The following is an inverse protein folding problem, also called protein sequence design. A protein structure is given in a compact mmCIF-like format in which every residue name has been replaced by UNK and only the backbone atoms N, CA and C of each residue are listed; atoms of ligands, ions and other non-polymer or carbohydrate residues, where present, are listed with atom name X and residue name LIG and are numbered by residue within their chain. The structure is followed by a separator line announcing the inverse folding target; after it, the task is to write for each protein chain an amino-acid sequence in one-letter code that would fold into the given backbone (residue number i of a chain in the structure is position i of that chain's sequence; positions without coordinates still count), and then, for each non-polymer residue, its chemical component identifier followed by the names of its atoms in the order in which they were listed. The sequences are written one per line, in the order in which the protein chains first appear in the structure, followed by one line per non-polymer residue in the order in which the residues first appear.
data_IF_254960448037
#
_entry.id   IF_254960448037
#
_cell.length_a   1.000
_cell.length_b   1.000
_cell.length_c   1.000
_cell.angle_alpha   90.00
_cell.angle_beta   90.00
_cell.angle_gamma   90.00
#
_symmetry.space_group_name_H-M   'P 1'
#
loop_
_entity.id
_entity.type
_entity.pdbx_description
1 polymer ?
#
# COMPACT_ATOMS: atom_id res chain seq x y z
N UNK A 1 -37.15 18.05 -16.05
CA UNK A 1 -36.70 17.83 -14.81
C UNK A 1 -35.89 16.33 -14.81
N UNK A 2 -36.52 14.86 -15.55
CA UNK A 2 -36.41 13.91 -15.52
C UNK A 2 -35.12 13.21 -15.92
N UNK A 3 -34.16 13.96 -16.93
CA UNK A 3 -32.72 13.54 -17.12
C UNK A 3 -31.40 13.61 -16.16
N UNK A 4 -31.90 14.47 -14.96
CA UNK A 4 -31.12 14.53 -13.85
C UNK A 4 -31.06 13.45 -12.55
N UNK A 5 -32.30 12.62 -12.87
CA UNK A 5 -33.08 11.45 -11.79
C UNK A 5 -32.34 10.07 -12.58
N UNK A 6 -31.91 10.22 -13.98
CA UNK A 6 -31.32 9.02 -14.51
C UNK A 6 -30.22 9.17 -14.85
N UNK A 7 -29.30 10.64 -14.47
CA UNK A 7 -27.82 10.42 -14.71
C UNK A 7 -27.45 10.10 -12.73
N UNK A 8 -27.80 10.43 -11.86
CA UNK A 8 -27.68 9.91 -10.23
C UNK A 8 -27.19 8.41 -9.88
N UNK A 9 -28.63 7.81 -11.02
CA UNK A 9 -28.67 6.07 -10.83
C UNK A 9 -27.39 5.48 -11.50
N UNK A 10 -26.92 6.60 -12.86
CA UNK A 10 -25.08 5.91 -13.16
C UNK A 10 -24.66 6.37 -12.69
N UNK A 11 -24.36 7.40 -11.35
CA UNK A 11 -23.22 7.69 -11.11
C UNK A 11 -22.41 7.05 -10.07
N UNK A 12 -21.26 6.67 -10.00
CA UNK A 12 -19.64 5.58 -9.62
C UNK A 12 -19.57 6.34 -8.26
N UNK A 13 -20.13 5.48 -7.25
CA UNK A 13 -20.27 5.68 -5.70
C UNK A 13 -19.08 5.59 -5.43
N UNK A 14 -18.45 6.78 -5.09
CA UNK A 14 -17.29 6.76 -4.33
C UNK A 14 -16.79 6.97 -3.02
N UNK A 15 -15.89 6.40 -2.44
CA UNK A 15 -15.53 6.01 -1.04
C UNK A 15 -13.86 7.17 -1.08
N UNK A 16 -13.64 7.63 -0.11
CA UNK A 16 -12.23 8.94 -0.83
C UNK A 16 -11.30 8.28 0.88
N UNK A 17 -10.42 8.09 1.03
CA UNK A 17 -9.44 7.47 1.97
C UNK A 17 -8.50 8.19 1.88
N UNK A 18 -8.02 9.28 3.19
CA UNK A 18 -6.45 9.71 3.14
C UNK A 18 -6.55 10.32 4.43
N UNK A 19 -5.29 9.91 4.48
CA UNK A 19 -5.14 10.85 6.61
C UNK A 19 -4.99 12.47 6.66
N UNK A 20 -4.51 13.04 5.22
CA UNK A 20 -4.43 14.54 5.24
C UNK A 20 -5.69 15.20 5.02
N UNK A 21 -6.63 15.43 6.07
CA UNK A 21 -7.72 16.24 5.63
C UNK A 21 -8.07 16.92 4.69
N UNK A 22 -7.01 18.05 4.56
CA UNK A 22 -6.74 19.06 3.22
C UNK A 22 -7.08 18.21 2.02
N UNK A 23 -6.32 17.25 1.96
CA UNK A 23 -6.20 16.59 0.88
C UNK A 23 -7.17 15.41 0.45
N UNK A 24 -7.95 14.74 1.90
CA UNK A 24 -9.42 14.14 1.71
C UNK A 24 -10.19 15.05 0.93
N UNK A 25 -10.43 16.27 1.31
CA UNK A 25 -11.72 17.20 1.07
C UNK A 25 -11.39 17.81 -0.30
N UNK A 26 -10.17 18.07 -0.48
CA UNK A 26 -9.52 18.83 -1.76
C UNK A 26 -10.28 17.85 -2.92
N UNK A 27 -9.96 16.60 -3.19
CA UNK A 27 -10.07 15.20 -3.94
C UNK A 27 -11.88 15.25 -3.70
N UNK A 28 -12.18 15.08 -2.30
CA UNK A 28 -13.89 15.21 -2.29
C UNK A 28 -14.78 16.45 -3.45
N UNK A 29 -13.99 17.52 -2.95
CA UNK A 29 -14.69 18.84 -3.54
C UNK A 29 -14.80 18.63 -4.92
N UNK A 30 -13.45 18.04 -5.65
CA UNK A 30 -13.08 18.19 -7.36
C UNK A 30 -13.59 16.76 -8.00
N UNK A 31 -13.71 15.97 -7.10
CA UNK A 31 -14.41 15.31 -7.99
C UNK A 31 -16.48 15.01 -7.72
N UNK A 32 -16.65 15.68 -6.70
CA UNK A 32 -18.16 15.85 -6.20
C UNK A 32 -18.52 16.36 -7.66
N UNK A 33 -18.16 17.59 -7.95
CA UNK A 33 -18.25 18.26 -9.43
C UNK A 33 -18.28 17.81 -11.04
N UNK A 34 -18.11 16.28 -11.05
CA UNK A 34 -17.61 15.99 -12.08
C UNK A 34 -18.89 14.93 -12.14
N UNK A 35 -19.70 15.09 -13.68
CA UNK A 35 -20.68 14.36 -14.22
C UNK A 35 -20.21 12.92 -13.74
N UNK A 36 -21.47 12.08 -13.47
CA UNK A 36 -21.05 11.13 -13.31
C UNK A 36 -20.43 10.15 -12.34
N UNK A 37 -20.08 10.98 -11.51
CA UNK A 37 -19.33 10.53 -9.85
C UNK A 37 -20.26 10.94 -8.59
N UNK A 38 -20.75 10.31 -7.77
CA UNK A 38 -20.84 10.76 -6.15
C UNK A 38 -20.21 10.20 -5.28
N UNK A 39 -19.68 11.12 -4.66
CA UNK A 39 -18.63 10.81 -3.23
C UNK A 39 -20.12 10.66 -2.44
N UNK A 40 -19.33 9.71 -2.03
CA UNK A 40 -20.66 8.96 -0.57
C UNK A 40 -20.35 9.27 0.64
N UNK A 41 -18.72 9.35 0.76
CA UNK A 41 -18.27 9.65 2.56
C UNK A 41 -16.69 9.85 1.89
N UNK A 42 -16.21 9.80 2.92
CA UNK A 42 -14.35 10.01 3.42
C UNK A 42 -14.24 9.11 4.52
N UNK A 43 -12.93 9.03 4.64
CA UNK A 43 -12.67 8.40 5.94
C UNK A 43 -11.06 8.50 5.85
N UNK A 44 -10.17 8.78 7.46
CA UNK A 44 -8.85 9.07 7.57
C UNK A 44 -8.13 8.01 7.77
N UNK A 45 -8.43 6.80 7.62
CA UNK A 45 -7.34 5.76 7.70
C UNK A 45 -8.21 4.47 7.26
N UNK A 46 -7.63 3.32 7.21
CA UNK A 46 -8.32 1.68 6.86
C UNK A 46 -8.75 1.74 7.30
N UNK A 47 -9.21 1.65 9.20
CA UNK A 47 -9.86 0.74 9.93
C UNK A 47 -11.63 1.62 9.25
N UNK A 48 -11.63 2.95 9.37
CA UNK A 48 -12.66 3.93 8.79
C UNK A 48 -13.37 3.60 7.99
N UNK A 49 -12.38 3.29 6.48
CA UNK A 49 -12.59 3.04 5.60
C UNK A 49 -13.35 1.61 5.49
N UNK A 50 -12.60 0.45 6.30
CA UNK A 50 -13.23 -0.80 6.00
C UNK A 50 -14.86 -0.26 6.61
N UNK A 51 -14.84 0.11 7.82
CA UNK A 51 -16.06 0.24 8.47
C UNK A 51 -17.34 0.69 7.40
N UNK A 52 -17.15 2.19 6.97
CA UNK A 52 -17.74 3.22 5.80
C UNK A 52 -18.03 1.58 4.71
N UNK A 53 -17.06 1.23 4.69
CA UNK A 53 -17.29 -0.03 2.73
C UNK A 53 -18.41 -0.56 3.24
N UNK A 54 -18.49 -1.43 4.50
CA UNK A 54 -19.31 -2.37 4.55
C UNK A 54 -20.59 -1.62 4.81
N UNK A 55 -20.80 -0.47 5.63
CA UNK A 55 -22.31 0.20 5.51
C UNK A 55 -23.08 0.85 4.56
N UNK A 56 -21.82 1.26 3.67
CA UNK A 56 -22.09 2.33 2.47
C UNK A 56 -22.04 1.78 1.27
N UNK A 57 -21.47 0.81 0.98
CA UNK A 57 -20.82 -0.44 0.13
C UNK A 57 -20.41 0.37 -1.27
N UNK A 58 -19.45 0.90 -1.16
CA UNK A 58 -19.43 1.94 -2.38
C UNK A 58 -18.72 1.03 -3.92
N UNK A 59 -18.46 1.38 -4.90
CA UNK A 59 -18.27 1.14 -5.77
C UNK A 59 -17.11 0.90 -6.47
N UNK A 60 -15.96 2.32 -5.93
CA UNK A 60 -14.47 2.69 -5.79
C UNK A 60 -14.18 2.91 -4.98
N UNK A 61 -13.48 2.99 -4.25
CA UNK A 61 -12.44 3.69 -2.99
C UNK A 61 -11.36 4.27 -3.45
N UNK A 62 -10.89 5.55 -3.48
CA UNK A 62 -9.76 5.99 -3.39
C UNK A 62 -9.04 5.94 -2.30
N UNK A 63 -7.67 5.79 -2.33
CA UNK A 63 -7.06 4.77 -1.04
C UNK A 63 -5.82 5.35 -1.36
N UNK A 64 -5.39 6.05 -0.05
CA UNK A 64 -4.06 6.05 0.20
C UNK A 64 -3.30 5.00 0.88
N UNK A 65 -1.98 5.35 0.23
CA UNK A 65 -1.36 3.69 1.09
C UNK A 65 -0.72 4.18 2.16
N UNK A 66 -0.52 5.28 2.75
CA UNK A 66 0.16 5.79 4.12
C UNK A 66 -0.94 6.46 4.67
N UNK A 67 -1.37 5.20 6.19
CA UNK A 67 -2.41 6.09 6.97
C UNK A 67 -2.20 5.31 8.27
N UNK A 68 -2.64 5.99 9.28
CA UNK A 68 -2.19 5.66 10.80
C UNK A 68 -3.79 4.53 11.15
N UNK A 69 -3.18 4.31 12.13
CA UNK A 69 -4.09 2.88 12.90
C UNK A 69 -4.15 1.45 11.61
N UNK A 70 -4.49 1.64 10.47
CA UNK A 70 -4.31 0.90 9.40
C UNK A 70 -3.97 1.51 7.92
N UNK A 71 -3.17 0.84 7.61
CA UNK A 71 -2.67 1.24 6.06
C UNK A 71 -3.42 0.83 4.75
N UNK A 72 -3.51 1.72 4.17
CA UNK A 72 -4.01 1.73 2.80
C UNK A 72 -4.03 -0.35 1.77
N UNK A 73 -3.22 -0.57 2.22
CA UNK A 73 -2.26 -2.03 1.71
C UNK A 73 -3.45 -2.98 2.68
N UNK A 74 -3.06 -3.10 3.95
CA UNK A 74 -4.10 -3.12 4.66
C UNK A 74 -5.49 -3.30 4.32
N UNK A 75 -6.03 -2.16 4.63
CA UNK A 75 -7.34 -1.72 4.22
C UNK A 75 -7.90 -2.90 2.75
N UNK A 76 -7.10 -2.65 1.79
CA UNK A 76 -7.28 -3.18 0.49
C UNK A 76 -7.57 -4.39 1.04
N UNK A 77 -6.60 -5.24 1.18
CA UNK A 77 -7.13 -6.90 1.50
C UNK A 77 -8.01 -7.33 2.36
N UNK A 78 -8.48 -6.15 3.46
CA UNK A 78 -9.76 -6.63 4.62
C UNK A 78 -10.75 -6.29 3.46
N UNK A 79 -11.10 -5.01 2.71
CA UNK A 79 -12.57 -4.73 2.46
C UNK A 79 -12.80 -5.63 0.56
N UNK A 80 -11.44 -6.30 0.16
CA UNK A 80 -11.83 -6.91 -1.01
C UNK A 80 -12.14 -8.76 -0.54
N UNK A 81 -11.89 -8.99 0.20
CA UNK A 81 -12.34 -10.30 1.18
C UNK A 81 -14.23 -10.47 1.54
N UNK A 82 -14.24 -9.24 1.94
CA UNK A 82 -15.51 -8.71 2.13
C UNK A 82 -16.64 -8.32 1.23
N UNK A 83 -16.14 -7.49 -0.01
CA UNK A 83 -16.63 -6.81 -1.01
C UNK A 83 -15.83 -7.25 -2.27
N UNK A 84 -15.72 -8.25 -2.99
CA UNK A 84 -15.09 -8.31 -4.09
C UNK A 84 -15.66 -7.35 -5.23
N UNK A 85 -16.35 -6.67 -5.17
CA UNK A 85 -16.49 -6.36 -6.61
C UNK A 85 -16.36 -5.27 -6.48
N UNK A 86 -16.35 -4.41 -4.99
CA UNK A 86 -15.61 -2.98 -5.13
C UNK A 86 -14.20 -3.34 -5.60
N UNK A 87 -13.96 -2.15 -6.19
CA UNK A 87 -12.85 -1.75 -6.95
C UNK A 87 -11.94 -0.69 -6.07
N UNK A 88 -10.69 -0.55 -6.07
CA UNK A 88 -9.69 0.21 -4.99
C UNK A 88 -8.74 0.71 -6.00
N UNK A 89 -8.75 1.93 -6.61
CA UNK A 89 -7.89 2.80 -6.68
C UNK A 89 -6.84 3.12 -5.33
N UNK A 90 -5.39 2.39 -6.12
CA UNK A 90 -4.41 3.58 -4.53
C UNK A 90 -3.80 4.94 -4.80
N UNK A 91 -4.31 5.77 -4.25
CA UNK A 91 -3.57 7.10 -4.52
C UNK A 91 -1.93 6.96 -2.92
N UNK A 92 -1.22 7.19 -4.23
CA UNK A 92 0.33 7.26 -3.61
C UNK A 92 0.88 8.56 -3.80
N UNK A 93 2.40 8.81 -3.13
CA UNK A 93 3.44 9.98 -3.80
C UNK A 93 4.25 9.24 -4.32
N UNK A 94 5.37 9.82 -5.31
CA UNK A 94 6.26 9.12 -5.79
C UNK A 94 7.18 8.73 -5.05
N UNK A 95 7.36 8.70 -3.73
CA UNK A 95 8.18 8.55 -2.92
C UNK A 95 7.61 6.55 -2.31
N UNK A 96 6.95 5.80 -2.53
CA UNK A 96 6.22 4.73 -2.07
C UNK A 96 6.12 3.50 -2.89
N UNK A 97 7.82 3.26 -3.70
CA UNK A 97 7.86 2.17 -4.74
C UNK A 97 7.80 0.84 -4.18
N UNK A 98 7.66 0.59 -3.09
CA UNK A 98 7.89 -0.82 -2.03
C UNK A 98 6.02 -1.58 -2.01
N UNK A 99 5.25 -0.07 -1.92
CA UNK A 99 4.06 -0.75 -1.76
C UNK A 99 2.76 -1.31 -2.95
N UNK A 100 3.40 -0.50 -4.54
CA UNK A 100 3.19 -0.65 -5.30
C UNK A 100 2.79 -2.36 -5.80
N UNK A 101 3.76 -3.18 -5.71
CA UNK A 101 3.61 -4.57 -5.82
C UNK A 101 2.72 -4.88 -4.84
N UNK A 102 2.62 -4.70 -3.44
CA UNK A 102 2.10 -5.02 -2.53
C UNK A 102 0.10 -5.14 -2.72
N UNK A 103 0.13 -3.91 -3.19
CA UNK A 103 -0.78 -3.20 -3.65
C UNK A 103 -1.78 -4.15 -4.47
N UNK A 104 -1.15 -4.32 -5.78
CA UNK A 104 -1.60 -5.28 -6.82
C UNK A 104 -1.73 -6.93 -6.24
N UNK A 105 -0.94 -6.86 -4.92
CA UNK A 105 -0.83 -8.35 -5.13
C UNK A 105 -1.82 -8.41 -4.37
N UNK A 106 -2.35 -7.84 -3.35
CA UNK A 106 -3.40 -7.95 -2.61
C UNK A 106 -5.19 -7.79 -3.09
N UNK A 107 -5.07 -7.34 -4.62
CA UNK A 107 -6.22 -7.17 -5.46
C UNK A 107 -6.22 -5.50 -5.43
N UNK A 108 -5.21 -4.39 -5.45
CA UNK A 108 -5.78 -3.37 -5.96
C UNK A 108 -5.97 -3.27 -7.72
N UNK A 109 -7.16 -2.25 -7.96
CA UNK A 109 -7.34 -2.29 -9.24
C UNK A 109 -7.17 -1.49 -9.82
N UNK A 110 -5.77 -0.80 -9.80
CA UNK A 110 -5.15 0.28 -9.87
C UNK A 110 -4.36 1.24 -9.07
N UNK A 111 -3.16 2.28 -9.65
CA UNK A 111 -2.43 3.06 -8.86
C UNK A 111 -2.39 4.33 -9.47
N UNK A 112 -2.59 4.88 -9.19
CA UNK A 112 -1.71 6.64 -9.35
C UNK A 112 -1.73 7.06 -8.59
N UNK A 113 -0.86 8.38 -8.96
CA UNK A 113 0.12 9.54 -7.98
C UNK A 113 -1.16 10.63 -7.47
N UNK A 114 -0.80 11.32 -6.33
CA UNK A 114 -1.92 11.95 -5.79
C UNK A 114 -1.44 13.59 -6.38
N UNK A 115 -0.96 13.80 -7.37
CA UNK A 115 -0.70 14.55 -8.26
C UNK A 115 -0.92 14.98 -9.60
N UNK A 116 -1.95 13.84 -9.88
CA UNK A 116 -3.06 13.46 -11.02
C UNK A 116 -4.18 14.73 -10.98
N UNK A 117 -3.91 15.13 -12.16
CA UNK A 117 -4.85 16.24 -12.63
C UNK A 117 -6.90 15.54 -12.38
N UNK A 118 -8.02 16.79 -11.75
CA UNK A 118 -8.69 16.17 -11.37
C UNK A 118 -9.41 15.50 -12.05
N UNK A 119 -9.71 15.89 -13.95
CA UNK A 119 -10.31 15.46 -14.28
C UNK A 119 -9.79 13.78 -14.67
N UNK A 120 -8.55 13.32 -14.86
CA UNK A 120 -7.88 12.60 -15.15
C UNK A 120 -8.32 11.34 -14.16
N UNK A 121 -8.26 12.08 -12.70
CA UNK A 121 -8.47 11.08 -11.64
C UNK A 121 -9.95 10.57 -11.67
N UNK A 122 -10.92 11.83 -12.20
CA UNK A 122 -12.39 11.22 -12.65
C UNK A 122 -12.37 10.00 -13.84
N UNK A 123 -11.65 10.32 -14.98
CA UNK A 123 -11.26 9.30 -15.77
C UNK A 123 -10.95 7.91 -15.47
N UNK A 124 -10.31 8.11 -14.81
CA UNK A 124 -9.52 6.85 -13.93
C UNK A 124 -10.44 5.88 -13.09
N UNK A 125 -11.27 6.44 -12.45
CA UNK A 125 -12.38 5.99 -11.90
C UNK A 125 -13.33 5.84 -12.23
N UNK A 126 -13.99 6.14 -13.55
CA UNK A 126 -14.93 5.65 -14.14
C UNK A 126 -14.93 4.30 -15.74
N UNK A 127 -13.38 4.27 -15.48
CA UNK A 127 -12.68 3.52 -15.93
C UNK A 127 -12.49 2.35 -15.24
N UNK A 128 -11.97 2.24 -13.97
CA UNK A 128 -11.80 1.02 -13.14
C UNK A 128 -13.22 0.36 -12.74
N UNK A 129 -14.05 0.98 -12.88
CA UNK A 129 -15.55 0.79 -12.69
C UNK A 129 -16.15 0.02 -13.72
N UNK A 130 -15.64 0.25 -15.02
CA UNK A 130 -15.88 -0.75 -16.34
C UNK A 130 -14.87 -1.42 -16.69
N UNK A 131 -13.79 -2.03 -15.54
CA UNK A 131 -13.23 -2.92 -15.66
C UNK A 131 -11.87 -2.68 -16.62
N UNK A 132 -11.36 -1.42 -16.77
CA UNK A 132 -10.84 -0.95 -17.38
C UNK A 132 -9.33 -0.92 -16.22
N UNK A 133 -8.26 -1.40 -15.75
CA UNK A 133 -7.17 -1.08 -15.03
C UNK A 133 -6.04 0.24 -15.42
N UNK A 134 -6.33 1.30 -14.72
CA UNK A 134 -5.74 2.20 -15.03
C UNK A 134 -4.01 2.05 -14.04
N UNK A 135 -2.90 2.04 -14.93
CA UNK A 135 -1.78 1.81 -14.35
C UNK A 135 -1.04 3.81 -14.86
N UNK A 136 -0.37 4.44 -13.82
CA UNK A 136 0.07 5.44 -14.14
C UNK A 136 1.68 4.96 -14.97
N UNK A 137 2.77 5.74 -16.09
CA UNK A 137 3.62 5.08 -16.55
C UNK A 137 4.97 4.93 -15.52
N UNK A 138 4.94 5.56 -14.90
CA UNK A 138 6.12 5.30 -13.55
C UNK A 138 5.72 4.24 -12.87
N UNK A 139 4.52 4.34 -12.41
CA UNK A 139 4.22 2.89 -11.92
C UNK A 139 4.46 1.59 -13.15
N UNK A 140 3.44 1.17 -14.01
CA UNK A 140 4.07 0.63 -14.89
C UNK A 140 5.21 0.43 -15.24
N UNK A 141 6.03 1.12 -15.63
CA UNK A 141 7.73 0.94 -15.60
C UNK A 141 8.29 0.34 -14.33
N UNK A 142 8.08 0.89 -13.14
CA UNK A 142 8.37 -0.32 -12.34
C UNK A 142 7.73 -1.68 -11.64
N UNK A 143 6.09 -2.13 -12.36
CA UNK A 143 5.60 -2.88 -12.29
C UNK A 143 6.47 -4.14 -13.09
N UNK A 144 6.97 -3.28 -14.83
CA UNK A 144 7.64 -4.17 -15.60
C UNK A 144 9.21 -4.91 -14.93
N UNK A 145 10.00 -3.50 -14.67
CA UNK A 145 10.60 -3.89 -13.77
C UNK A 145 11.30 -4.87 -12.43
N UNK A 146 9.62 -5.02 -11.80
CA UNK A 146 9.84 -6.28 -10.55
C UNK A 146 9.04 -7.70 -11.82
N UNK A 147 8.58 -7.35 -12.50
CA UNK A 147 8.26 -8.63 -13.25
C UNK A 147 9.34 -9.18 -13.93
N UNK A 148 10.05 -8.37 -14.37
CA UNK A 148 11.53 -8.98 -14.96
C UNK A 148 12.36 -9.20 -13.71
N UNK A 149 12.67 -8.88 -13.00
CA UNK A 149 13.12 -9.10 -11.92
C UNK A 149 12.62 -10.59 -11.52
N UNK A 150 11.32 -11.29 -11.75
CA UNK A 150 10.58 -12.31 -11.34
C UNK A 150 10.73 -13.34 -12.20
N UNK A 151 10.94 -12.86 -13.80
CA UNK A 151 10.77 -13.53 -14.94
C UNK A 151 12.49 -15.10 -14.77
N UNK A 152 13.18 -13.76 -14.27
CA UNK A 152 14.59 -14.63 -14.13
C UNK A 152 14.36 -15.83 -12.77
N UNK A 153 13.31 -16.23 -12.42
CA UNK A 153 12.91 -17.49 -11.26
C UNK A 153 12.02 -18.64 -11.93
N UNK A 154 11.84 -18.78 -13.07
CA UNK A 154 11.25 -20.14 -13.81
C UNK A 154 12.63 -20.81 -14.42
N UNK A 155 13.71 -21.07 -13.64
CA UNK A 155 14.08 -22.57 -14.14
C UNK A 155 14.62 -23.17 -12.75
N UNK A 156 14.15 -24.14 -12.13
CA UNK A 156 14.22 -24.74 -11.05
C UNK A 156 15.79 -26.01 -11.84
N UNK A 157 16.43 -26.25 -10.51
CA UNK A 157 17.45 -25.52 -9.70
C UNK A 157 18.66 -24.84 -10.31
N UNK A 158 19.39 -24.26 -9.40
CA UNK A 158 20.92 -23.17 -9.37
C UNK A 158 21.08 -22.52 -10.34
N UNK A 159 21.01 -21.26 -9.48
CA UNK A 159 22.40 -20.47 -10.48
C UNK A 159 23.59 -19.63 -9.22
N UNK A 160 24.52 -20.20 -8.98
CA UNK A 160 25.60 -19.20 -8.77
C UNK A 160 26.25 -18.95 -10.09
N UNK A 161 27.03 -17.56 -9.75
CA UNK A 161 27.56 -17.02 -11.03
C UNK A 161 27.13 -15.41 -11.27
N UNK A 162 26.98 -14.41 -10.83
CA UNK A 162 27.98 -13.87 -10.13
C UNK A 162 28.27 -12.99 -11.27
N UNK A 163 27.82 -11.78 -10.79
CA UNK A 163 29.59 -10.47 -10.47
C UNK A 163 28.90 -9.82 -9.46
N UNK A 164 28.31 -9.49 -8.41
CA UNK A 164 30.20 -9.50 -7.72
C UNK A 164 30.17 -9.86 -6.08
N UNK A 165 31.28 -10.84 -6.09
CA UNK A 165 31.51 -11.06 -5.09
C UNK A 165 32.38 -9.72 -3.88
N UNK A 166 32.63 -10.61 -2.72
CA UNK A 166 31.59 -11.04 -1.37
C UNK A 166 32.28 -10.30 -0.33
N UNK A 167 30.77 -10.05 0.44
CA UNK A 167 30.88 -9.67 1.99
C UNK A 167 30.14 -11.13 2.90
N UNK A 168 31.17 -12.32 3.05
CA UNK A 168 30.91 -13.56 4.17
C UNK A 168 30.08 -12.80 5.12
N UNK A 169 28.62 -13.16 5.72
CA UNK A 169 28.01 -13.67 6.68
C UNK A 169 27.43 -14.48 6.27
N UNK A 170 26.25 -15.46 7.02
CA UNK A 170 26.06 -16.56 6.75
C UNK A 170 24.24 -16.70 7.19
N UNK A 171 23.91 -17.35 6.12
CA UNK A 171 22.44 -18.60 6.21
C UNK A 171 20.60 -17.82 6.64
N UNK A 172 20.04 -17.69 6.35
CA UNK A 172 18.70 -18.35 5.66
C UNK A 172 18.51 -18.84 7.10
N UNK A 173 17.07 -17.90 8.13
CA UNK A 173 16.17 -18.99 8.39
C UNK A 173 14.93 -18.21 8.66
N UNK A 174 14.99 -16.79 7.98
CA UNK A 174 14.25 -15.69 7.93
C UNK A 174 12.56 -15.81 7.02
N UNK A 175 12.94 -16.46 6.25
CA UNK A 175 11.88 -16.98 5.10
C UNK A 175 10.17 -17.04 5.55
N UNK A 176 10.40 -18.01 7.17
CA UNK A 176 9.03 -18.04 7.28
C UNK A 176 8.65 -17.61 8.08
N UNK A 177 9.12 -16.00 8.42
CA UNK A 177 8.28 -14.92 9.47
C UNK A 177 7.89 -14.07 8.07
N UNK A 178 7.46 -14.04 7.33
CA UNK A 178 6.75 -13.06 6.49
C UNK A 178 7.24 -11.92 6.39
N UNK A 179 8.46 -11.71 6.41
CA UNK A 179 9.00 -10.29 7.22
C UNK A 179 9.57 -9.80 5.55
N UNK A 180 9.28 -8.41 5.19
CA UNK A 180 10.05 -8.22 4.33
C UNK A 180 11.16 -7.77 4.53
N UNK A 181 12.03 -8.04 3.17
CA UNK A 181 14.44 -7.51 3.64
C UNK A 181 14.25 -6.33 4.31
N UNK A 182 13.78 -5.36 4.22
CA UNK A 182 13.07 -3.90 5.17
C UNK A 182 12.90 -4.38 6.37
N UNK A 183 11.76 -4.80 6.61
CA UNK A 183 11.52 -5.40 8.03
C UNK A 183 12.72 -5.99 8.78
N UNK A 184 13.37 -6.71 7.97
CA UNK A 184 14.39 -7.48 8.63
C UNK A 184 15.62 -6.42 9.13
N UNK A 185 16.13 -5.59 8.12
CA UNK A 185 17.46 -4.68 8.43
C UNK A 185 16.54 -4.02 9.61
N UNK A 186 15.46 -3.46 9.44
CA UNK A 186 14.72 -2.72 10.86
C UNK A 186 15.03 -3.36 12.28
N UNK A 187 14.97 -4.68 12.16
CA UNK A 187 14.90 -5.61 13.36
C UNK A 187 15.94 -6.06 13.80
N UNK A 188 16.69 -6.44 12.34
CA UNK A 188 18.61 -6.35 12.94
C UNK A 188 18.93 -5.10 13.62
N UNK A 189 18.64 -3.86 12.95
CA UNK A 189 18.86 -2.25 14.01
C UNK A 189 18.33 -2.37 14.95
N UNK A 190 17.66 -2.94 15.62
CA UNK A 190 16.37 -3.10 16.87
C UNK A 190 17.22 -3.75 17.92
N UNK A 191 17.65 -5.08 16.88
CA UNK A 191 18.51 -6.12 18.22
C UNK A 191 19.86 -5.50 18.32
N UNK A 192 20.41 -4.76 17.37
CA UNK A 192 21.65 -3.47 18.10
C UNK A 192 21.49 -2.76 19.08
N UNK A 193 20.17 -2.60 19.61
CA UNK A 193 20.12 -1.43 20.08
C UNK A 193 19.78 0.11 19.55
N UNK A 194 19.60 0.14 18.37
CA UNK A 194 19.57 1.31 17.80
C UNK A 194 18.43 2.18 17.74
N UNK A 195 18.52 3.50 18.08
CA UNK A 195 16.88 4.43 18.22
C UNK A 195 16.48 4.48 16.81
N UNK A 196 15.12 4.80 17.24
CA UNK A 196 14.46 4.78 15.71
C UNK A 196 15.09 6.22 14.94
N UNK A 197 15.92 7.14 15.28
CA UNK A 197 16.73 7.96 14.56
C UNK A 197 17.61 7.81 13.94
N UNK A 198 18.45 6.64 14.71
CA UNK A 198 19.75 5.79 14.25
C UNK A 198 19.72 5.12 12.79
N UNK A 199 18.58 4.32 13.66
CA UNK A 199 17.88 3.43 11.97
C UNK A 199 17.15 4.01 10.84
N UNK A 200 16.78 5.09 11.38
CA UNK A 200 16.08 6.54 10.10
C UNK A 200 17.72 6.86 9.16
N UNK A 201 18.42 7.56 9.69
CA UNK A 201 19.89 7.53 9.49
C UNK A 201 20.55 6.43 8.54
N UNK A 202 20.62 5.28 9.36
CA UNK A 202 21.39 3.79 8.49
C UNK A 202 20.38 3.41 7.10
N UNK A 203 19.33 3.47 7.44
CA UNK A 203 18.56 3.01 6.77
C UNK A 203 17.73 4.05 5.40
N UNK A 204 18.17 5.47 5.23
CA UNK A 204 18.09 6.57 4.33
C UNK A 204 16.70 6.75 4.43
N UNK A 205 15.34 6.69 5.81
CA UNK A 205 14.06 6.32 5.39
C UNK A 205 14.24 7.49 6.41
N UNK A 206 12.53 8.44 6.91
CA UNK A 206 12.33 8.80 7.81
C UNK A 206 11.77 8.30 9.36
N UNK A 207 12.08 8.87 10.21
CA UNK A 207 12.19 8.50 11.72
C UNK A 207 10.17 7.68 12.05
N UNK A 208 8.93 8.54 11.31
CA UNK A 208 7.59 7.89 11.12
C UNK A 208 8.13 6.56 10.18
N UNK A 209 8.85 6.59 9.05
CA UNK A 209 8.71 5.44 8.19
C UNK A 209 9.00 4.14 9.47
N UNK A 210 10.62 4.66 10.06
CA UNK A 210 10.72 3.73 10.94
C UNK A 210 9.79 3.21 12.17
N UNK A 211 9.28 4.21 12.75
CA UNK A 211 8.28 3.45 13.57
C UNK A 211 7.01 2.45 12.91
N UNK A 212 6.48 2.60 11.62
CA UNK A 212 5.74 2.38 11.35
C UNK A 212 6.15 0.93 10.72
N UNK A 213 7.66 0.66 10.48
CA UNK A 213 8.20 -0.46 10.40
C UNK A 213 8.15 -1.41 11.46
N UNK A 214 8.39 -1.05 12.89
CA UNK A 214 8.23 -1.75 13.65
C UNK A 214 7.01 -2.01 14.21
N UNK A 215 5.77 -1.26 14.34
CA UNK A 215 4.69 -1.40 14.29
C UNK A 215 4.37 -2.62 13.19
N UNK A 216 4.63 -2.79 12.05
CA UNK A 216 4.53 -3.79 11.38
C UNK A 216 5.15 -5.14 11.54
N UNK A 217 6.40 -4.89 12.24
CA UNK A 217 7.02 -6.24 12.87
C UNK A 217 6.58 -6.96 13.85
N UNK A 218 5.99 -6.04 15.06
CA UNK A 218 5.47 -6.50 15.63
C UNK A 218 4.05 -7.17 15.68
N UNK A 219 3.76 -6.44 14.72
CA UNK A 219 1.88 -7.23 14.74
C UNK A 219 2.30 -7.98 13.75
N UNK A 220 3.09 -8.64 12.73
CA UNK A 220 3.20 -9.88 12.06
C UNK A 220 3.67 -10.92 13.02
N UNK A 221 5.02 -10.21 13.64
CA UNK A 221 5.24 -11.35 14.65
C UNK A 221 4.20 -11.70 16.06
N UNK A 222 3.16 -11.24 16.29
CA UNK A 222 2.75 -10.97 17.52
C UNK A 222 3.35 -10.53 18.54
N UNK A 223 4.54 -9.75 18.06
CA UNK A 223 4.78 -9.45 19.50
C UNK A 223 4.67 -7.73 20.14
N UNK A 224 4.39 -7.90 21.69
CA UNK A 224 4.34 -6.68 21.90
C UNK A 224 4.92 -5.22 22.47
N UNK A 225 6.46 -5.35 22.06
CA UNK A 225 7.11 -4.55 22.12
C UNK A 225 8.63 -4.94 21.57
N UNK A 226 9.31 -3.23 21.76
CA UNK A 226 10.26 -3.39 20.57
C UNK A 226 11.61 -4.31 21.61
N UNK A 227 11.75 -4.40 22.96
CA UNK A 227 12.07 -5.26 23.99
C UNK A 227 11.98 -6.84 22.91
N UNK A 228 10.55 -7.55 23.13
CA UNK A 228 10.33 -8.84 22.25
C UNK A 228 11.17 -8.48 21.16
N UNK A 229 10.91 -7.37 20.03
CA UNK A 229 11.33 -8.05 18.59
C UNK A 229 13.01 -7.70 19.25
N UNK A 230 13.78 -7.32 20.13
CA UNK A 230 14.87 -7.01 20.17
C UNK A 230 15.41 -8.87 20.46
N UNK A 231 14.75 -9.33 21.63
CA UNK A 231 14.82 -10.51 21.61
C UNK A 231 14.84 -11.58 20.74
N UNK A 232 13.88 -11.61 20.50
CA UNK A 232 13.44 -12.37 19.04
C UNK A 232 14.46 -12.30 17.74
N UNK A 233 14.96 -11.61 17.23
CA UNK A 233 15.77 -11.31 17.08
C UNK A 233 17.35 -11.95 17.14
N UNK A 234 17.61 -11.84 18.27
CA UNK A 234 18.75 -12.64 18.90
C UNK A 234 18.30 -14.10 19.02
N UNK A 235 17.25 -14.45 19.17
CA UNK A 235 16.71 -16.05 19.63
C UNK A 235 17.01 -16.72 18.15
N UNK A 236 16.99 -15.96 16.94
CA UNK A 236 16.66 -16.73 15.81
C UNK A 236 17.89 -16.25 15.21
N UNK A 237 18.81 -15.59 15.86
CA UNK A 237 20.26 -15.00 14.74
C UNK A 237 20.30 -14.29 13.74
N UNK A 238 19.57 -13.23 13.84
CA UNK A 238 19.52 -11.71 12.95
C UNK A 238 20.62 -11.12 12.63
N UNK A 239 21.59 -11.16 13.38
CA UNK A 239 22.34 -10.43 13.84
C UNK A 239 23.92 -10.56 12.95
#
# INVERSE_FOLDING_TARGET
MDGQQHERDRAVRVLIVDDQQLMREGIASLLSIQDGIEVIGTAANGQEALERALLERPQVILMDVRMPVMDGVQATMKIRLQLPDCKILMLTTFDDEEYVFEALRVGASGYLLKDIPAHDLAQAVQAVQRGIYQLDAVVMSRVMTGLQASKTKITAPDPAGAAKEPSNHPAKSWSQTGLTEREIEVLRQIAQGATNREIAIRLVISEGTVKNHISNILSRLGLRDRTQAALYAREHSLL
#
